data_IF_345353802758
#
_entry.id   IF_345353802758
#
_cell.length_a   1.000
_cell.length_b   1.000
_cell.length_c   1.000
_cell.angle_alpha   90.00
_cell.angle_beta   90.00
_cell.angle_gamma   90.00
#
_symmetry.space_group_name_H-M   'P 1'
#
loop_
_entity.id
_entity.type
_entity.pdbx_description
1 polymer ?
#
# COMPACT_ATOMS: atom_id res chain seq x y z
N UNK A 1 27.16 -6.52 -4.82
CA UNK A 1 25.94 -6.30 -3.58
C UNK A 1 24.69 -6.62 -3.40
N UNK A 2 23.76 -5.36 -4.21
CA UNK A 2 22.88 -5.77 -4.64
C UNK A 2 22.58 -6.75 -5.48
N UNK A 3 23.18 -6.91 -6.64
CA UNK A 3 22.77 -8.14 -7.49
C UNK A 3 23.42 -9.19 -6.92
N UNK A 4 24.13 -9.74 -5.93
CA UNK A 4 24.21 -10.90 -5.27
C UNK A 4 22.68 -10.87 -4.40
N UNK A 5 22.30 -9.90 -3.69
CA UNK A 5 21.34 -10.14 -2.86
C UNK A 5 20.01 -10.36 -3.25
N UNK A 6 19.73 -9.87 -4.09
CA UNK A 6 18.06 -9.86 -4.80
C UNK A 6 18.40 -10.43 -6.24
N UNK A 7 19.68 -11.38 -6.64
CA UNK A 7 19.76 -12.41 -6.96
C UNK A 7 19.14 -11.60 -8.92
N UNK A 8 19.69 -10.43 -9.00
CA UNK A 8 19.16 -9.59 -10.60
C UNK A 8 19.15 -10.36 -11.38
N UNK A 9 20.83 -10.16 -11.69
CA UNK A 9 21.58 -10.88 -13.17
C UNK A 9 21.11 -12.43 -13.06
N UNK A 10 20.73 -13.70 -12.52
CA UNK A 10 20.76 -14.78 -12.35
C UNK A 10 18.87 -15.29 -12.66
N UNK A 11 18.04 -13.74 -12.31
CA UNK A 11 16.98 -13.46 -12.60
C UNK A 11 16.78 -13.38 -14.14
N UNK A 12 17.85 -13.18 -14.53
CA UNK A 12 17.79 -12.24 -16.20
C UNK A 12 17.42 -10.81 -16.58
N UNK A 13 17.34 -10.01 -15.52
CA UNK A 13 17.02 -8.82 -15.06
C UNK A 13 17.90 -7.68 -15.05
N UNK A 14 17.64 -6.12 -14.80
CA UNK A 14 18.71 -4.99 -14.86
C UNK A 14 17.81 -4.41 -13.56
N UNK A 15 18.97 -3.47 -13.18
CA UNK A 15 18.41 -3.02 -12.10
C UNK A 15 17.26 -1.89 -12.97
N UNK A 16 17.42 -1.01 -14.10
CA UNK A 16 16.95 -0.40 -14.61
C UNK A 16 15.28 -0.85 -14.89
N UNK A 17 15.64 -2.55 -15.70
CA UNK A 17 14.38 -3.16 -15.40
C UNK A 17 13.06 -2.94 -13.96
N UNK A 18 14.04 -3.42 -12.79
CA UNK A 18 13.50 -3.91 -11.87
C UNK A 18 13.00 -2.05 -11.30
N UNK A 19 13.31 -1.27 -11.59
CA UNK A 19 12.98 0.37 -10.91
C UNK A 19 11.85 0.47 -11.57
N UNK A 20 11.73 0.54 -13.30
CA UNK A 20 10.57 0.34 -13.60
C UNK A 20 9.57 -0.29 -13.33
N UNK A 21 9.87 -1.14 -13.42
CA UNK A 21 8.71 -2.48 -12.65
C UNK A 21 7.89 -2.02 -11.29
N UNK A 22 9.05 -1.45 -10.46
CA UNK A 22 8.59 -1.02 -9.25
C UNK A 22 7.78 -0.23 -9.42
N UNK A 23 7.95 0.91 -10.59
CA UNK A 23 6.87 2.36 -10.84
C UNK A 23 6.10 1.97 -11.29
N UNK A 24 5.62 0.88 -12.58
CA UNK A 24 4.45 0.10 -13.05
C UNK A 24 3.47 -0.17 -11.71
N UNK A 25 4.11 -1.19 -11.09
CA UNK A 25 3.61 -1.53 -9.57
C UNK A 25 2.71 -0.69 -8.82
N UNK A 26 3.38 0.53 -8.56
CA UNK A 26 3.28 1.64 -7.57
C UNK A 26 2.07 1.94 -8.43
N UNK A 27 2.16 2.80 -9.73
CA UNK A 27 0.68 2.89 -10.53
C UNK A 27 0.00 2.52 -10.47
N UNK A 28 0.07 0.62 -10.52
CA UNK A 28 -1.55 0.23 -10.75
C UNK A 28 -1.98 0.08 -9.32
N UNK A 29 -1.37 0.49 -8.21
CA UNK A 29 -2.19 0.05 -7.04
C UNK A 29 -2.43 1.73 -6.42
N UNK A 30 -1.60 2.81 -7.13
CA UNK A 30 -1.69 3.98 -6.58
C UNK A 30 -3.17 4.70 -6.30
N UNK A 31 -4.34 3.78 -6.90
CA UNK A 31 -5.92 4.10 -6.72
C UNK A 31 -6.19 3.65 -5.36
N UNK A 32 -5.35 2.86 -4.68
CA UNK A 32 -5.83 2.16 -3.10
C UNK A 32 -5.46 3.69 -2.28
N UNK A 33 -4.86 4.30 -2.43
CA UNK A 33 -4.65 5.60 -1.85
C UNK A 33 -5.96 6.58 -1.86
N UNK A 34 -6.82 6.56 -3.25
CA UNK A 34 -7.87 7.41 -3.24
C UNK A 34 -8.72 6.70 -2.38
N UNK A 35 -9.09 5.35 -3.22
CA UNK A 35 -10.19 4.37 -2.76
C UNK A 35 -10.41 4.06 -1.35
N UNK A 36 -9.35 3.78 -0.90
CA UNK A 36 -9.55 3.48 0.89
C UNK A 36 -10.24 4.32 1.58
N UNK A 37 -9.77 5.32 1.32
CA UNK A 37 -10.58 6.47 2.63
C UNK A 37 -12.05 6.86 1.60
N UNK A 38 -12.28 6.78 0.86
CA UNK A 38 -13.69 7.08 0.37
C UNK A 38 -14.78 5.76 0.83
N UNK A 39 -13.88 4.58 0.64
CA UNK A 39 -14.79 3.36 1.41
C UNK A 39 -15.46 3.74 2.75
N UNK A 40 -14.26 3.97 3.89
CA UNK A 40 -14.04 3.88 4.48
C UNK A 40 -14.14 5.28 5.80
N UNK A 41 -14.02 6.08 5.24
CA UNK A 41 -13.88 7.02 6.05
C UNK A 41 -15.24 7.95 6.12
N UNK A 42 -16.01 7.71 5.05
CA UNK A 42 -17.34 8.09 5.25
C UNK A 42 -18.46 7.41 6.37
N UNK A 43 -18.12 6.67 6.52
CA UNK A 43 -18.53 5.56 7.72
C UNK A 43 -18.51 6.20 8.88
N UNK A 44 -19.90 6.42 9.59
CA UNK A 44 -19.48 6.50 11.42
C UNK A 44 -19.12 5.37 11.84
N UNK A 45 -18.30 5.07 12.74
CA UNK A 45 -18.12 3.98 14.04
C UNK A 45 -19.63 3.64 14.64
N UNK A 46 -19.24 3.00 15.55
CA UNK A 46 -20.45 1.74 16.46
C UNK A 46 -20.42 3.44 17.41
N UNK A 47 -19.66 4.18 17.37
CA UNK A 47 -19.73 4.93 18.61
C UNK A 47 -20.63 6.42 18.25
N UNK A 48 -20.76 6.73 16.54
CA UNK A 48 -21.26 7.45 15.58
C UNK A 48 -20.21 8.64 15.62
N UNK A 49 -18.60 8.31 15.75
CA UNK A 49 -17.26 8.91 15.17
C UNK A 49 -16.98 8.64 14.09
N UNK A 50 -16.09 9.27 13.15
CA UNK A 50 -15.59 8.90 11.88
C UNK A 50 -14.27 8.09 12.33
N UNK A 51 -13.78 7.43 11.51
CA UNK A 51 -11.76 6.85 11.68
C UNK A 51 -11.13 8.37 11.22
N UNK A 52 -10.56 8.25 12.37
CA UNK A 52 -9.55 9.57 12.85
C UNK A 52 -9.63 10.36 13.31
N UNK A 53 -11.07 9.99 14.27
CA UNK A 53 -11.36 10.65 15.89
C UNK A 53 -12.28 11.84 16.25
N UNK A 54 -12.56 11.79 14.82
CA UNK A 54 -12.97 13.93 15.15
C UNK A 54 -15.01 13.22 14.26
N UNK A 55 -15.51 14.24 14.62
CA UNK A 55 -16.62 14.86 14.02
C UNK A 55 -17.10 14.82 12.74
N UNK A 56 -16.11 14.88 11.86
CA UNK A 56 -15.96 15.31 10.45
C UNK A 56 -15.07 14.05 9.59
N UNK A 57 -15.25 13.53 8.85
CA UNK A 57 -14.69 12.84 8.05
C UNK A 57 -13.53 13.21 7.90
N UNK A 58 -12.71 12.28 8.35
CA UNK A 58 -10.81 12.96 7.93
C UNK A 58 -10.29 11.80 6.75
N UNK A 59 -10.76 11.92 5.49
CA UNK A 59 -10.22 11.20 4.27
C UNK A 59 -8.45 11.48 4.61
N UNK A 60 -8.07 12.67 4.32
CA UNK A 60 -6.98 12.54 3.97
C UNK A 60 -5.67 12.12 5.00
N UNK A 61 -6.35 12.05 6.14
CA UNK A 61 -5.45 11.02 7.47
C UNK A 61 -5.55 9.01 7.05
N UNK A 62 -6.70 8.96 6.89
CA UNK A 62 -6.74 7.39 6.61
C UNK A 62 -6.12 7.13 5.41
N UNK A 63 -5.74 8.38 4.02
CA UNK A 63 -4.89 7.95 3.24
C UNK A 63 -3.55 8.10 3.22
N UNK A 64 -3.16 9.14 4.10
CA UNK A 64 -1.82 8.63 4.45
C UNK A 64 -1.62 7.88 5.34
N UNK A 65 -2.18 7.14 6.39
CA UNK A 65 -1.91 5.93 7.14
C UNK A 65 -1.69 4.68 6.06
N UNK A 66 -2.99 4.64 5.05
CA UNK A 66 -3.02 3.81 4.84
C UNK A 66 -1.51 3.70 3.60
N UNK A 67 -1.39 4.49 3.02
CA UNK A 67 0.06 4.76 2.29
C UNK A 67 1.04 4.15 3.04
N UNK A 68 1.54 4.73 4.07
CA UNK A 68 2.45 4.89 5.06
C UNK A 68 2.83 3.14 5.51
N UNK A 69 1.70 2.49 5.86
CA UNK A 69 1.33 1.29 5.80
C UNK A 69 1.81 0.47 4.64
N UNK A 70 1.43 0.87 3.56
CA UNK A 70 1.78 0.06 2.41
C UNK A 70 3.42 -0.15 2.29
N UNK A 71 3.79 1.40 2.33
CA UNK A 71 5.20 1.50 1.65
C UNK A 71 5.87 0.65 3.05
N UNK A 72 6.03 0.95 4.29
CA UNK A 72 6.64 0.05 5.42
C UNK A 72 6.60 -1.27 5.13
N UNK A 73 4.90 -2.45 4.31
CA UNK A 73 5.25 -3.64 3.86
C UNK A 73 5.67 -3.81 3.16
N UNK A 74 5.43 -3.02 1.62
CA UNK A 74 5.94 -3.37 0.78
C UNK A 74 8.01 -3.17 0.75
N UNK A 75 8.39 -2.18 1.56
CA UNK A 75 9.87 -2.08 1.86
C UNK A 75 10.33 -3.40 2.58
N UNK A 76 9.31 -3.85 3.53
CA UNK A 76 9.95 -4.79 4.14
C UNK A 76 9.73 -5.86 3.36
N UNK A 77 8.84 -6.69 2.26
CA UNK A 77 8.80 -7.42 1.62
C UNK A 77 10.19 -7.53 0.94
N UNK A 78 10.46 -6.30 0.17
CA UNK A 78 11.53 -6.16 -0.17
C UNK A 78 12.64 -6.69 0.02
N UNK A 79 13.00 -5.72 1.38
CA UNK A 79 13.87 -6.24 2.07
C UNK A 79 14.39 -7.57 2.75
N UNK A 80 13.34 -7.98 3.96
CA UNK A 80 13.17 -9.39 4.45
C UNK A 80 12.79 -10.57 3.18
N UNK A 81 11.63 -10.31 2.83
CA UNK A 81 10.99 -11.20 2.20
C UNK A 81 11.82 -11.66 0.74
N UNK A 82 12.97 -10.52 0.05
CA UNK A 82 13.56 -10.77 -0.83
C UNK A 82 13.04 -11.27 -2.17
N UNK A 83 11.11 -11.01 -1.85
CA UNK A 83 10.41 -11.13 -2.81
C UNK A 83 9.58 -9.95 -3.81
N UNK A 84 9.57 -9.97 -4.87
CA UNK A 84 9.14 -9.11 -6.40
C UNK A 84 7.23 -8.84 -5.49
N UNK A 85 6.75 -8.98 -4.56
CA UNK A 85 5.90 -8.60 -4.55
C UNK A 85 5.31 -7.06 -3.47
N UNK A 86 4.27 -6.55 -4.13
CA UNK A 86 4.24 -5.33 -3.32
C UNK A 86 2.67 -5.55 -2.48
N UNK A 87 2.65 -4.98 -1.21
CA UNK A 87 1.70 -5.13 -0.44
C UNK A 87 0.92 -3.77 0.01
N UNK A 88 -0.18 -3.25 -0.20
CA UNK A 88 -1.19 -2.50 -0.18
C UNK A 88 -2.35 -3.50 0.75
N UNK A 89 -3.68 -1.83 1.00
CA UNK A 89 -4.78 -2.32 1.94
C UNK A 89 -5.67 -3.26 0.24
N UNK A 90 -6.60 -4.66 1.18
CA UNK A 90 -6.82 -5.58 0.57
C UNK A 90 -8.48 -4.56 0.31
N UNK A 91 -9.11 -3.95 -0.68
CA UNK A 91 -9.91 -3.34 -0.49
C UNK A 91 -11.50 -4.51 -0.76
N UNK A 92 -11.08 -5.75 -0.09
CA UNK A 92 -12.40 -6.64 -0.15
C UNK A 92 -12.87 -6.60 1.02
N UNK A 93 -12.06 -6.48 2.08
CA UNK A 93 -12.43 -6.04 3.42
C UNK A 93 -13.28 -5.50 4.11
N UNK A 94 -12.84 -4.26 3.10
CA UNK A 94 -13.23 -3.23 3.43
C UNK A 94 -14.48 -3.16 3.36
N UNK A 95 -15.82 -4.13 2.47
CA UNK A 95 -16.80 -4.62 3.12
C UNK A 95 -17.90 -4.68 3.83
N UNK A 96 -16.94 -5.58 4.71
CA UNK A 96 -16.59 -6.56 5.82
C UNK A 96 -16.55 -5.35 7.06
N UNK A 97 -15.93 -4.57 7.17
CA UNK A 97 -16.03 -3.29 8.21
C UNK A 97 -16.64 -2.37 7.81
N UNK A 98 -16.98 -1.94 6.64
CA UNK A 98 -17.53 -0.64 6.37
C UNK A 98 -19.24 -1.26 6.66
#
# INVERSE_FOLDING_TARGET
MLDTYFKISERGSTVAREVRGGFVTFFTMAYIVALNPLIIGLSKDADGKFIGGGDAPNLALVAAMTALIAGVLTILMGVVGNFPLALATGLGLNTFVA
#
